data_IF_189076644457
#
_entry.id   IF_189076644457
#
_cell.length_a   1.000
_cell.length_b   1.000
_cell.length_c   1.000
_cell.angle_alpha   90.00
_cell.angle_beta   90.00
_cell.angle_gamma   90.00
#
_symmetry.space_group_name_H-M   'P 1'
#
loop_
_entity.id
_entity.type
_entity.pdbx_description
1 polymer ?
#
# COMPACT_ATOMS: atom_id res chain seq x y z
N UNK A 1 -8.33 33.69 32.57
CA UNK A 1 -7.87 32.92 32.72
C UNK A 1 -6.19 33.09 33.27
N UNK A 2 -5.74 32.24 34.24
CA UNK A 2 -4.86 32.61 34.89
C UNK A 2 -3.64 31.81 34.30
N UNK A 3 -1.94 32.37 34.73
CA UNK A 3 -0.43 31.96 33.98
C UNK A 3 -1.00 30.25 34.11
N UNK A 4 -1.24 29.35 34.68
CA UNK A 4 -0.98 27.96 34.10
C UNK A 4 -2.37 27.53 33.52
N UNK A 5 -3.72 28.14 33.11
CA UNK A 5 -4.48 27.77 32.01
C UNK A 5 -4.07 27.65 31.21
N UNK A 6 -3.43 28.74 30.51
CA UNK A 6 -1.94 28.87 29.51
C UNK A 6 -0.81 28.00 28.97
N UNK A 7 -0.67 27.22 29.88
CA UNK A 7 0.49 26.11 30.34
C UNK A 7 -0.19 24.91 29.92
N UNK A 8 -1.66 24.05 30.25
CA UNK A 8 -2.55 23.30 30.58
C UNK A 8 -3.13 23.34 28.79
N UNK A 9 -3.07 24.32 28.05
CA UNK A 9 -3.59 24.76 26.94
C UNK A 9 -2.43 24.10 26.25
N UNK A 10 -1.68 24.52 26.30
CA UNK A 10 -0.45 24.44 25.63
C UNK A 10 0.75 22.62 25.64
N UNK A 11 0.39 22.43 26.93
CA UNK A 11 0.52 20.36 27.12
C UNK A 11 -0.52 20.18 26.19
N UNK A 12 -1.91 20.30 26.64
CA UNK A 12 -2.81 19.54 25.97
C UNK A 12 -2.56 19.39 24.22
N UNK A 13 -2.23 20.71 23.71
CA UNK A 13 -1.77 20.99 21.86
C UNK A 13 -0.96 20.22 21.73
N UNK A 14 0.49 20.13 22.29
CA UNK A 14 1.56 19.33 22.24
C UNK A 14 1.04 17.53 22.32
N UNK A 15 0.38 17.41 23.51
CA UNK A 15 -0.04 15.92 23.84
C UNK A 15 -0.96 15.65 22.08
N UNK A 16 -1.70 16.32 21.64
CA UNK A 16 -1.88 16.04 20.56
C UNK A 16 -1.45 15.84 19.91
N UNK A 17 -0.01 16.25 19.18
CA UNK A 17 0.98 16.23 18.21
C UNK A 17 1.42 14.85 18.20
N UNK A 18 1.44 13.99 19.74
CA UNK A 18 1.74 12.58 19.42
C UNK A 18 0.75 11.80 18.95
N UNK A 19 -0.63 12.14 18.42
CA UNK A 19 -1.61 11.15 18.44
C UNK A 19 -2.54 10.39 19.91
N UNK A 20 -3.24 10.11 19.33
CA UNK A 20 -3.61 9.17 20.43
C UNK A 20 -3.43 7.42 20.41
N UNK A 21 -4.44 6.85 21.26
CA UNK A 21 -3.99 5.53 20.85
C UNK A 21 -2.72 4.53 21.47
N UNK A 22 -2.32 3.47 20.99
CA UNK A 22 -1.14 2.64 21.70
C UNK A 22 -0.21 3.01 20.03
N UNK A 23 0.61 3.42 20.10
CA UNK A 23 1.33 3.44 19.21
C UNK A 23 1.40 2.15 18.33
N UNK A 24 1.67 1.75 16.92
CA UNK A 24 1.60 0.31 16.21
C UNK A 24 2.97 0.39 15.96
N UNK A 25 3.15 -0.50 16.82
CA UNK A 25 4.80 -1.38 16.77
C UNK A 25 4.78 -2.21 15.29
N UNK A 26 6.36 -2.24 15.04
CA UNK A 26 6.72 -2.66 13.60
C UNK A 26 6.73 -4.08 13.25
N UNK A 27 5.79 -5.29 13.86
CA UNK A 27 5.64 -6.81 13.73
C UNK A 27 5.38 -6.72 12.39
N UNK A 28 4.24 -6.10 12.11
CA UNK A 28 3.52 -6.33 10.53
C UNK A 28 4.52 -5.78 9.54
N UNK A 29 5.11 -5.42 9.78
CA UNK A 29 6.52 -4.97 8.36
C UNK A 29 7.92 -5.97 8.85
N UNK A 30 7.86 -6.88 9.18
CA UNK A 30 8.77 -7.77 9.91
C UNK A 30 8.55 -9.13 8.77
N UNK A 31 8.97 -9.21 7.49
CA UNK A 31 8.39 -10.55 7.02
C UNK A 31 9.85 -11.20 6.84
N UNK A 32 10.51 -11.04 7.21
CA UNK A 32 12.14 -11.68 7.62
C UNK A 32 11.88 -13.06 7.38
N UNK A 33 11.40 -13.49 8.37
CA UNK A 33 10.83 -15.00 8.48
C UNK A 33 10.73 -16.27 7.56
N UNK A 34 9.81 -15.56 6.59
CA UNK A 34 9.51 -15.93 5.39
C UNK A 34 10.44 -16.17 4.35
N UNK A 35 11.17 -14.35 4.64
CA UNK A 35 12.33 -14.64 3.53
C UNK A 35 13.16 -15.55 4.09
N UNK A 36 13.65 -15.84 5.05
CA UNK A 36 14.93 -16.87 5.83
C UNK A 36 13.70 -18.72 5.29
N UNK A 37 12.83 -18.55 5.31
CA UNK A 37 12.73 -19.63 4.81
C UNK A 37 12.46 -19.89 3.62
N UNK A 38 12.62 -19.22 2.58
CA UNK A 38 12.35 -18.63 0.90
C UNK A 38 14.27 -19.25 1.13
N UNK A 39 14.77 -18.35 1.32
CA UNK A 39 16.36 -18.86 1.14
C UNK A 39 17.03 -20.14 1.46
N UNK A 40 16.49 -20.73 2.78
CA UNK A 40 16.46 -21.86 3.14
C UNK A 40 16.09 -22.92 2.37
N UNK A 41 14.73 -22.83 1.44
CA UNK A 41 14.19 -23.61 0.49
C UNK A 41 14.80 -23.42 -0.89
N UNK A 42 15.67 -22.35 -1.15
CA UNK A 42 15.85 -22.60 -2.59
C UNK A 42 17.52 -23.07 -1.96
N UNK A 43 18.25 -22.55 -1.41
CA UNK A 43 19.60 -23.43 -0.72
C UNK A 43 19.40 -25.40 -0.31
N UNK A 44 17.86 -25.43 -0.21
CA UNK A 44 17.95 -26.82 -0.56
C UNK A 44 17.74 -27.77 -1.66
N UNK A 45 17.19 -27.16 -2.24
CA UNK A 45 16.96 -27.27 -3.99
C UNK A 45 18.46 -27.18 -5.02
N UNK A 46 19.58 -26.90 -4.07
CA UNK A 46 20.92 -27.08 -4.82
C UNK A 46 21.02 -28.29 -5.35
N UNK A 47 21.54 -28.53 -6.69
CA UNK A 47 21.97 -29.98 -7.33
C UNK A 47 22.31 -30.85 -6.21
N UNK A 48 22.21 -31.86 -6.27
CA UNK A 48 23.53 -33.39 -5.33
C UNK A 48 24.00 -34.13 -6.62
N UNK A 49 24.38 -35.21 -5.82
CA UNK A 49 25.04 -36.31 -6.69
C UNK A 49 24.11 -36.68 -7.73
N UNK A 50 22.94 -36.76 -8.12
CA UNK A 50 22.17 -37.41 -8.99
C UNK A 50 22.28 -36.07 -10.43
N UNK A 51 22.47 -35.35 -10.09
CA UNK A 51 22.04 -34.01 -10.99
C UNK A 51 23.52 -33.56 -10.95
N UNK A 52 25.00 -33.85 -12.17
CA UNK A 52 25.86 -33.17 -12.61
C UNK A 52 25.95 -32.58 -13.78
N UNK A 53 26.88 -32.07 -13.97
CA UNK A 53 27.45 -31.16 -15.19
C UNK A 53 27.23 -29.58 -15.11
N UNK A 54 27.48 -29.04 -16.08
CA UNK A 54 27.37 -27.45 -16.48
C UNK A 54 26.15 -27.10 -16.01
N UNK A 55 25.05 -28.04 -17.07
CA UNK A 55 23.74 -27.37 -16.11
C UNK A 55 23.65 -26.71 -14.95
N UNK A 56 23.39 -27.98 -14.20
CA UNK A 56 24.06 -27.98 -12.46
C UNK A 56 24.50 -27.45 -11.79
N UNK A 57 25.50 -27.03 -12.40
CA UNK A 57 26.68 -26.15 -11.61
C UNK A 57 25.84 -24.70 -11.93
N UNK A 58 24.92 -24.04 -13.31
CA UNK A 58 24.52 -23.13 -13.56
C UNK A 58 23.53 -22.57 -12.43
N UNK A 59 22.73 -23.97 -12.13
CA UNK A 59 21.45 -23.86 -11.35
C UNK A 59 21.89 -23.44 -9.95
N UNK A 60 22.95 -24.16 -9.16
CA UNK A 60 23.43 -23.74 -8.22
C UNK A 60 23.94 -22.69 -7.97
N UNK A 61 24.40 -21.76 -8.89
CA UNK A 61 24.88 -20.71 -8.96
C UNK A 61 24.01 -19.56 -9.07
N UNK A 62 22.86 -19.58 -9.74
CA UNK A 62 21.23 -19.08 -9.37
C UNK A 62 20.64 -19.19 -8.02
N UNK A 63 20.78 -20.54 -7.86
CA UNK A 63 19.99 -20.23 -6.23
C UNK A 63 20.79 -20.03 -5.09
N UNK A 64 22.13 -20.03 -5.04
CA UNK A 64 22.45 -18.95 -4.47
C UNK A 64 22.62 -17.23 -4.60
N UNK A 65 22.34 -17.05 -5.56
CA UNK A 65 22.08 -15.47 -6.00
C UNK A 65 20.70 -15.07 -5.41
N UNK A 66 19.70 -16.28 -5.64
CA UNK A 66 18.43 -15.96 -4.88
C UNK A 66 18.36 -16.52 -3.50
N UNK A 67 18.82 -17.07 -2.99
CA UNK A 67 19.23 -17.65 -1.58
C UNK A 67 19.74 -16.41 -0.66
N UNK A 68 20.89 -15.35 -1.86
CA UNK A 68 21.51 -13.82 -0.84
C UNK A 68 20.84 -12.53 -1.02
N UNK A 69 19.40 -13.29 -2.31
CA UNK A 69 18.96 -12.17 -1.99
C UNK A 69 17.72 -12.08 -1.25
N UNK A 70 17.25 -13.18 -0.79
CA UNK A 70 16.11 -13.39 -0.04
C UNK A 70 16.88 -13.14 1.34
N UNK A 71 17.76 -13.42 1.66
CA UNK A 71 18.85 -13.24 3.16
C UNK A 71 18.86 -11.62 2.84
N UNK A 72 19.21 -10.66 1.72
CA UNK A 72 19.33 -9.65 2.59
C UNK A 72 17.64 -8.72 2.14
N UNK A 73 16.74 -9.01 1.71
CA UNK A 73 15.54 -8.86 2.27
C UNK A 73 15.15 -8.87 3.68
N UNK A 74 15.35 -10.28 4.05
CA UNK A 74 15.18 -10.66 5.19
C UNK A 74 15.59 -9.66 6.22
N UNK A 75 16.79 -9.15 6.20
CA UNK A 75 17.82 -8.22 7.24
C UNK A 75 16.79 -6.59 6.80
N UNK A 76 16.42 -6.38 5.67
CA UNK A 76 16.08 -4.76 5.28
C UNK A 76 14.41 -5.13 6.12
N UNK A 77 13.90 -6.24 5.94
CA UNK A 77 12.47 -6.02 6.67
C UNK A 77 12.53 -6.25 7.94
N UNK A 78 13.53 -6.56 8.52
CA UNK A 78 13.78 -6.94 9.97
C UNK A 78 14.36 -5.16 10.60
N UNK A 79 15.16 -4.72 9.81
CA UNK A 79 15.38 -3.41 10.20
C UNK A 79 14.46 -2.54 9.90
N UNK A 80 13.09 -2.54 9.15
CA UNK A 80 12.34 -2.14 8.98
C UNK A 80 11.07 -1.85 9.87
N UNK A 81 10.83 -2.57 10.23
CA UNK A 81 9.94 -3.39 11.47
C UNK A 81 10.91 -2.48 12.61
N UNK A 82 11.71 -2.95 12.89
CA UNK A 82 12.33 -2.28 14.17
C UNK A 82 12.45 -0.79 14.35
N UNK A 83 12.98 0.14 13.03
CA UNK A 83 12.47 1.09 12.92
C UNK A 83 10.76 2.08 13.18
N UNK A 84 10.12 1.63 12.61
CA UNK A 84 8.58 1.48 13.24
C UNK A 84 8.00 0.83 14.44
N UNK A 85 8.80 0.36 15.09
CA UNK A 85 8.65 -0.18 16.77
C UNK A 85 9.61 1.19 17.28
N UNK A 86 10.65 1.64 16.81
CA UNK A 86 11.34 2.34 17.25
C UNK A 86 11.12 3.83 17.45
N UNK A 87 10.00 4.57 16.31
CA UNK A 87 8.89 4.98 16.22
C UNK A 87 8.33 5.62 17.37
N UNK A 88 7.71 4.16 17.59
CA UNK A 88 6.28 3.75 18.37
C UNK A 88 6.71 4.46 19.80
N UNK A 89 7.78 4.11 19.59
CA UNK A 89 8.52 4.18 21.13
C UNK A 89 8.98 5.82 21.59
N UNK A 90 9.39 6.55 20.60
CA UNK A 90 9.59 7.91 20.64
C UNK A 90 7.86 8.41 20.68
N UNK A 91 7.20 8.16 20.51
CA UNK A 91 5.89 8.32 20.55
C UNK A 91 5.45 8.43 21.81
N UNK A 92 5.84 7.30 22.77
CA UNK A 92 4.97 6.91 24.14
C UNK A 92 6.01 7.54 24.72
N UNK A 93 7.26 7.56 24.81
CA UNK A 93 8.26 8.92 25.02
C UNK A 93 7.76 9.65 25.54
N UNK A 94 7.74 10.60 24.56
CA UNK A 94 6.69 12.26 24.63
C UNK A 94 5.53 11.97 25.37
N UNK A 95 4.88 11.63 24.81
CA UNK A 95 3.61 11.64 25.91
C UNK A 95 3.43 11.47 27.26
N UNK A 96 4.50 10.22 27.62
CA UNK A 96 5.07 9.94 29.24
C UNK A 96 5.94 11.11 29.78
N UNK A 97 6.49 12.19 28.82
CA UNK A 97 7.42 13.36 29.25
C UNK A 97 6.57 14.15 29.62
N UNK A 98 5.33 14.32 28.71
CA UNK A 98 4.57 15.68 29.21
C UNK A 98 3.47 15.38 30.19
N UNK A 99 3.14 14.09 30.59
CA UNK A 99 2.58 13.45 31.83
C UNK A 99 3.34 13.82 32.40
N UNK A 100 4.23 13.36 32.79
CA UNK A 100 5.64 13.52 33.81
C UNK A 100 5.14 15.09 34.21
N UNK A 101 5.45 16.15 33.36
CA UNK A 101 5.23 17.26 33.00
C UNK A 101 4.70 18.00 33.76
N UNK A 102 3.59 17.26 33.16
CA UNK A 102 2.16 18.12 34.12
C UNK A 102 1.85 17.68 35.45
N UNK A 103 2.54 16.93 35.69
CA UNK A 103 2.36 16.36 37.34
C UNK A 103 3.19 16.89 37.94
N UNK A 104 4.53 17.55 37.56
CA UNK A 104 5.44 18.39 38.00
C UNK A 104 4.82 19.88 38.36
N UNK A 105 4.33 20.42 37.26
CA UNK A 105 3.67 21.37 37.21
C UNK A 105 2.45 21.52 38.21
N UNK A 106 1.24 20.76 38.23
CA UNK A 106 0.61 20.52 39.17
C UNK A 106 0.87 20.33 41.02
N UNK A 107 2.24 19.36 41.16
CA UNK A 107 2.82 19.58 42.28
C UNK A 107 3.27 20.94 43.03
N UNK A 108 4.09 21.58 41.60
CA UNK A 108 4.75 23.29 42.31
C UNK A 108 3.58 23.93 42.96
N UNK A 109 2.34 24.04 41.66
CA UNK A 109 1.33 24.85 42.24
C UNK A 109 0.88 24.79 43.52
N UNK A 110 0.54 23.47 44.23
CA UNK A 110 0.13 22.95 45.14
C UNK A 110 0.87 23.87 46.52
N UNK A 111 2.22 24.23 46.20
CA UNK A 111 2.99 24.63 47.09
C UNK A 111 3.12 26.53 47.31
N UNK A 112 3.18 26.92 46.12
CA UNK A 112 2.65 28.27 45.48
C UNK A 112 1.54 29.00 46.64
N UNK A 113 1.98 30.49 47.63
CA UNK A 113 0.98 31.22 47.85
C UNK A 113 -0.48 31.48 47.14
N UNK A 114 -1.26 31.70 47.79
CA UNK A 114 -2.62 32.66 47.23
C UNK A 114 -2.95 34.05 47.18
N UNK A 115 -1.59 34.91 47.19
CA UNK A 115 -1.52 35.83 46.83
C UNK A 115 -0.87 36.71 45.75
N UNK A 116 -1.03 37.75 45.65
CA UNK A 116 -0.22 38.33 44.57
C UNK A 116 1.24 38.11 44.23
N UNK A 117 2.22 37.71 45.49
CA UNK A 117 3.57 37.05 45.33
C UNK A 117 3.64 35.47 44.50
N UNK A 118 2.34 34.84 44.76
CA UNK A 118 2.01 33.68 44.32
C UNK A 118 1.82 33.95 42.61
N UNK A 119 1.21 34.60 42.55
CA UNK A 119 0.47 35.12 41.20
C UNK A 119 1.76 35.03 40.42
N UNK A 120 2.61 35.66 40.64
CA UNK A 120 4.17 36.08 39.87
C UNK A 120 4.90 34.92 39.96
N UNK A 121 4.73 33.72 40.32
CA UNK A 121 5.35 32.21 41.04
C UNK A 121 4.92 31.63 40.05
N UNK A 122 3.59 31.41 39.76
CA UNK A 122 2.88 30.85 38.65
C UNK A 122 3.06 31.34 37.03
N UNK A 123 3.19 32.69 37.48
CA UNK A 123 3.85 33.18 35.72
C UNK A 123 5.55 32.29 35.59
N UNK A 124 6.26 32.46 36.04
CA UNK A 124 7.31 32.01 36.07
C UNK A 124 7.35 30.33 35.74
N UNK A 125 6.63 29.34 36.43
CA UNK A 125 6.33 28.27 36.43
C UNK A 125 5.45 27.77 34.82
N UNK A 126 5.26 28.78 34.88
CA UNK A 126 3.82 28.12 33.54
C UNK A 126 5.17 28.40 32.33
N UNK A 127 5.70 29.67 32.30
CA UNK A 127 6.66 30.60 31.52
C UNK A 127 8.42 28.90 31.39
N UNK A 128 8.49 28.16 32.65
CA UNK A 128 8.91 27.25 32.60
C UNK A 128 8.78 25.94 31.91
N UNK A 129 7.66 25.83 32.10
CA UNK A 129 6.97 24.50 31.69
C UNK A 129 6.56 24.45 30.40
N UNK A 130 6.42 25.73 29.85
CA UNK A 130 6.22 25.67 28.00
C UNK A 130 7.17 25.85 27.59
N UNK A 131 8.66 26.53 28.47
CA UNK A 131 10.08 25.56 27.48
C UNK A 131 10.38 24.44 27.81
N UNK A 132 9.64 23.88 28.68
CA UNK A 132 10.18 22.31 28.77
C UNK A 132 9.39 21.40 28.02
N UNK A 133 8.01 22.23 27.63
CA UNK A 133 7.32 21.25 26.34
C UNK A 133 8.19 21.44 25.20
N UNK A 134 8.35 22.56 24.98
CA UNK A 134 9.59 23.14 23.66
C UNK A 134 10.59 22.07 23.51
N UNK A 135 11.15 21.65 24.37
CA UNK A 135 12.13 20.71 24.76
C UNK A 135 11.58 19.45 24.26
N UNK A 136 10.74 19.20 24.60
CA UNK A 136 9.95 17.51 24.70
C UNK A 136 10.23 16.72 22.96
N UNK A 137 8.90 18.58 22.81
CA UNK A 137 8.26 18.15 21.14
C UNK A 137 9.91 18.03 20.55
N UNK A 138 11.10 19.25 20.61
CA UNK A 138 12.22 19.07 19.69
C UNK A 138 13.03 18.42 19.65
N UNK A 139 12.75 17.63 21.06
CA UNK A 139 13.47 16.07 21.10
C UNK A 139 13.60 14.87 20.32
N UNK A 140 11.76 15.00 20.45
CA UNK A 140 10.93 13.58 19.77
C UNK A 140 10.96 13.73 18.18
N UNK A 141 10.88 15.23 17.89
CA UNK A 141 11.69 15.57 16.44
C UNK A 141 12.71 15.36 16.07
N UNK A 142 13.55 15.77 16.46
CA UNK A 142 15.17 15.24 16.23
C UNK A 142 15.32 13.61 16.26
N UNK A 143 14.94 12.81 17.01
CA UNK A 143 14.71 11.60 17.21
C UNK A 143 14.18 10.98 15.58
N UNK A 144 12.49 11.56 15.87
CA UNK A 144 11.79 11.25 14.21
C UNK A 144 12.89 11.13 13.31
N UNK A 145 13.03 12.03 13.36
CA UNK A 145 14.47 12.57 12.02
C UNK A 145 15.64 12.04 11.86
N UNK A 146 16.13 11.47 12.81
CA UNK A 146 16.80 10.00 12.85
C UNK A 146 16.55 8.97 12.45
N UNK A 147 15.05 8.69 13.06
CA UNK A 147 14.65 7.74 12.22
C UNK A 147 14.05 7.71 11.10
N UNK A 148 13.71 8.73 10.20
CA UNK A 148 13.16 8.54 8.70
C UNK A 148 14.43 8.44 8.40
N UNK A 149 15.94 9.20 8.43
CA UNK A 149 16.95 9.01 7.79
C UNK A 149 17.77 7.62 7.55
N UNK A 150 16.94 7.03 8.50
CA UNK A 150 17.48 4.99 8.82
C UNK A 150 16.24 4.34 7.67
N UNK A 151 14.80 4.52 7.82
CA UNK A 151 14.48 4.01 6.82
C UNK A 151 14.38 4.55 5.24
N UNK A 152 14.98 5.83 5.60
CA UNK A 152 15.05 6.44 3.77
C UNK A 152 16.84 5.34 3.39
N UNK A 153 17.70 5.04 3.89
CA UNK A 153 18.87 4.42 4.17
C UNK A 153 18.49 2.95 3.55
N UNK A 154 16.98 2.24 4.41
CA UNK A 154 16.82 1.07 4.00
C UNK A 154 16.31 1.39 2.75
N UNK A 155 15.20 2.34 2.65
CA UNK A 155 14.69 2.18 0.95
C UNK A 155 15.30 2.09 -0.07
N UNK A 156 16.57 3.00 0.17
CA UNK A 156 17.95 2.59 -0.57
C UNK A 156 18.44 1.20 -1.20
N UNK A 157 18.36 0.55 0.15
CA UNK A 157 18.55 -0.73 0.02
C UNK A 157 17.92 -1.90 -0.71
N UNK A 158 16.75 -1.70 -0.25
CA UNK A 158 15.60 -2.24 -1.52
C UNK A 158 15.42 -1.89 -2.52
N UNK A 159 15.62 -0.72 -3.28
CA UNK A 159 15.94 -0.12 -4.46
C UNK A 159 17.14 -0.69 -5.07
N UNK A 160 18.57 -1.09 -4.46
CA UNK A 160 19.53 -1.52 -4.98
C UNK A 160 19.31 -2.64 -5.18
N UNK A 161 18.42 -3.31 -4.20
CA UNK A 161 18.17 -5.51 -4.80
C UNK A 161 17.35 -5.02 -6.10
N UNK A 162 16.81 -4.23 -6.01
CA UNK A 162 15.37 -4.13 -7.29
C UNK A 162 16.38 -3.64 -8.33
N UNK A 163 17.53 -2.46 -8.51
CA UNK A 163 18.13 -2.73 -9.58
C UNK A 163 19.31 -3.77 -10.18
N UNK A 164 19.36 -4.48 -9.36
CA UNK A 164 20.42 -5.57 -9.13
C UNK A 164 19.94 -6.66 -10.42
N UNK A 165 19.20 -6.76 -11.01
CA UNK A 165 18.55 -7.61 -12.01
C UNK A 165 19.20 -7.23 -13.33
N UNK A 166 19.83 -5.73 -13.88
CA UNK A 166 20.40 -5.98 -14.96
C UNK A 166 22.12 -5.72 -15.19
N UNK A 167 22.42 -6.61 -15.67
CA UNK A 167 23.86 -7.25 -15.47
C UNK A 167 24.83 -8.27 -15.24
N UNK A 168 24.82 -9.67 -15.92
CA UNK A 168 25.49 -10.39 -16.16
C UNK A 168 26.10 -10.87 -17.63
N UNK A 169 26.52 -9.67 -18.76
CA UNK A 169 27.43 -9.80 -19.46
C UNK A 169 28.73 -11.49 -19.80
N UNK A 170 28.37 -12.51 -20.94
CA UNK A 170 29.03 -13.11 -21.54
C UNK A 170 29.86 -14.79 -21.01
N UNK A 171 29.30 -15.41 -21.62
CA UNK A 171 29.64 -16.51 -22.14
C UNK A 171 29.04 -16.80 -23.34
N UNK A 172 29.56 -17.30 -24.34
CA UNK A 172 28.91 -17.18 -25.46
C UNK A 172 28.81 -18.83 -26.16
N UNK A 173 27.45 -19.63 -26.30
CA UNK A 173 27.07 -20.81 -27.04
C UNK A 173 25.28 -20.89 -26.49
N UNK A 174 24.77 -21.74 -27.45
CA UNK A 174 23.07 -20.95 -27.60
C UNK A 174 22.50 -21.95 -27.05
N UNK A 175 22.25 -21.58 -25.96
CA UNK A 175 21.07 -22.61 -25.36
C UNK A 175 20.03 -21.47 -25.68
N UNK A 176 18.89 -21.43 -25.75
CA UNK A 176 17.76 -20.10 -25.98
C UNK A 176 17.31 -19.93 -24.58
N UNK A 177 17.49 -18.69 -24.29
CA UNK A 177 16.94 -17.51 -22.72
C UNK A 177 15.41 -18.43 -22.90
N UNK A 178 15.02 -18.56 -21.73
CA UNK A 178 13.49 -18.76 -22.07
C UNK A 178 12.52 -17.43 -22.74
N UNK A 179 12.21 -17.41 -23.30
CA UNK A 179 11.15 -15.95 -23.74
C UNK A 179 11.30 -15.00 -23.18
N UNK A 180 11.41 -13.70 -23.82
CA UNK A 180 10.81 -12.65 -23.00
C UNK A 180 9.67 -13.24 -22.18
N UNK A 181 9.53 -12.55 -20.98
CA UNK A 181 7.51 -12.75 -20.34
C UNK A 181 7.67 -11.06 -20.93
N UNK A 182 6.47 -11.23 -21.87
CA UNK A 182 5.64 -9.92 -22.32
C UNK A 182 5.09 -9.05 -21.34
N UNK A 183 5.70 -8.03 -20.80
CA UNK A 183 5.64 -6.72 -20.14
C UNK A 183 4.23 -6.79 -19.30
N UNK A 184 3.27 -7.04 -20.81
CA UNK A 184 1.85 -6.90 -20.46
C UNK A 184 0.73 -8.15 -19.79
N UNK A 185 1.36 -9.43 -20.14
CA UNK A 185 0.87 -10.37 -19.39
C UNK A 185 1.57 -10.78 -17.74
N UNK A 186 2.87 -9.72 -17.60
CA UNK A 186 3.63 -9.94 -16.48
C UNK A 186 2.42 -8.79 -15.25
N UNK A 187 1.87 -7.69 -16.22
CA UNK A 187 1.07 -6.96 -15.46
C UNK A 187 -0.49 -7.48 -14.89
N UNK A 188 -0.96 -8.27 -16.47
CA UNK A 188 -2.06 -9.14 -16.11
C UNK A 188 -1.92 -10.16 -14.94
N UNK A 189 -0.56 -10.99 -14.58
CA UNK A 189 -0.64 -12.01 -13.44
C UNK A 189 -0.23 -11.15 -12.44
N UNK A 190 0.97 -10.29 -12.22
CA UNK A 190 0.52 -9.41 -10.80
C UNK A 190 -0.21 -8.69 -10.10
N UNK A 191 -1.21 -8.05 -10.89
CA UNK A 191 -2.09 -6.94 -10.86
C UNK A 191 -3.37 -7.90 -10.94
N UNK A 192 -3.80 -9.15 -9.56
CA UNK A 192 -4.82 -9.92 -9.34
C UNK A 192 -4.87 -9.94 -8.03
N UNK A 193 -6.29 -9.69 -7.69
CA UNK A 193 -6.52 -9.90 -6.47
C UNK A 193 -7.69 -10.88 -6.18
N UNK A 194 -7.58 -11.75 -5.17
CA UNK A 194 -9.15 -12.38 -4.96
C UNK A 194 -10.14 -12.08 -4.29
N UNK A 195 -11.29 -12.36 -4.35
CA UNK A 195 -12.76 -11.99 -4.35
C UNK A 195 -12.51 -11.37 -2.91
N UNK A 196 -13.46 -10.79 -2.80
CA UNK A 196 -13.82 -10.23 -0.87
C UNK A 196 -14.20 -10.98 -0.37
N UNK A 197 -13.65 -11.92 0.58
CA UNK A 197 -13.93 -12.91 1.39
C UNK A 197 -15.27 -12.83 1.74
N UNK A 198 -15.85 -11.66 2.39
CA UNK A 198 -16.91 -11.43 3.54
C UNK A 198 -17.92 -10.94 1.64
N UNK A 199 -17.90 -11.18 0.59
CA UNK A 199 -18.46 -10.36 -0.49
C UNK A 199 -18.90 -9.10 -0.83
N UNK A 200 -20.20 -8.99 -1.77
CA UNK A 200 -20.32 -7.56 -1.53
C UNK A 200 -21.64 -7.41 -0.88
N UNK A 201 -22.21 -5.85 -0.70
CA UNK A 201 -23.34 -5.28 0.45
C UNK A 201 -23.28 -4.21 -0.27
N UNK A 202 -24.62 -3.84 0.31
CA UNK A 202 -24.95 -2.64 -0.32
C UNK A 202 -25.16 -1.62 0.52
N UNK A 203 -23.87 -0.61 0.85
CA UNK A 203 -23.80 -0.12 1.60
C UNK A 203 -24.48 1.48 1.92
N UNK A 204 -24.44 1.97 2.85
CA UNK A 204 -25.02 3.55 3.23
C UNK A 204 -24.62 4.13 3.69
N UNK A 205 -24.50 4.98 4.28
CA UNK A 205 -23.63 6.26 5.65
C UNK A 205 -24.46 6.20 6.24
N UNK A 206 -24.03 6.15 7.55
CA UNK A 206 -24.81 5.81 8.40
C UNK A 206 -25.61 7.37 9.00
N UNK A 207 -26.57 7.03 10.22
CA UNK A 207 -27.78 8.09 10.36
C UNK A 207 -26.96 9.74 10.45
N UNK A 208 -27.27 10.54 10.25
CA UNK A 208 -28.80 10.89 9.23
C UNK A 208 -28.53 10.98 8.13
N UNK A 209 -27.30 10.75 7.25
CA UNK A 209 -27.17 10.81 5.99
C UNK A 209 -27.43 9.77 5.18
N UNK A 210 -28.04 8.42 5.66
CA UNK A 210 -28.52 7.37 4.58
C UNK A 210 -29.65 7.96 4.01
N UNK A 211 -30.63 9.34 4.38
CA UNK A 211 -31.69 9.84 4.09
C UNK A 211 -31.40 10.11 3.09
N UNK A 212 -30.26 10.53 2.39
CA UNK A 212 -29.77 11.80 1.66
C UNK A 212 -29.13 10.91 0.30
N UNK A 213 -28.45 9.94 0.48
CA UNK A 213 -27.69 8.86 -0.55
C UNK A 213 -28.71 7.70 -1.00
N UNK A 214 -28.33 7.15 -1.81
CA UNK A 214 -28.97 5.89 -2.58
C UNK A 214 -28.00 4.75 -1.81
N UNK A 215 -28.01 3.14 -1.56
CA UNK A 215 -26.84 2.54 -1.01
C UNK A 215 -26.54 2.07 -2.90
N UNK A 216 -24.92 2.19 -2.24
CA UNK A 216 -23.91 1.89 -3.11
C UNK A 216 -23.48 -0.23 -3.15
N UNK A 217 -23.58 -0.50 -3.92
CA UNK A 217 -22.76 -1.94 -4.12
C UNK A 217 -21.45 -1.98 -3.84
N UNK A 218 -20.65 -2.33 -3.19
CA UNK A 218 -19.56 -2.43 -2.34
C UNK A 218 -19.02 -3.60 -2.23
N UNK A 219 -17.94 -4.31 -2.35
CA UNK A 219 -16.95 -4.77 -2.03
C UNK A 219 -17.14 -4.80 0.43
N UNK A 220 -17.37 -5.99 0.93
CA UNK A 220 -17.77 -5.77 2.72
C UNK A 220 -16.08 -5.13 2.84
N UNK A 221 -15.18 -5.04 2.59
CA UNK A 221 -13.73 -4.54 2.90
C UNK A 221 -13.49 -3.38 2.65
N UNK A 222 -14.64 -2.74 1.48
CA UNK A 222 -15.04 -1.45 0.69
C UNK A 222 -15.59 -1.06 1.98
N UNK A 223 -16.74 -1.38 2.23
CA UNK A 223 -18.00 -0.63 3.07
C UNK A 223 -17.52 -0.09 4.87
N UNK A 224 -16.59 -1.43 4.88
CA UNK A 224 -15.78 -1.13 6.59
C UNK A 224 -14.45 0.10 6.76
N UNK A 225 -13.57 0.61 5.01
CA UNK A 225 -13.54 1.33 5.13
C UNK A 225 -13.92 2.84 4.91
N UNK A 226 -15.01 2.27 3.93
CA UNK A 226 -16.24 3.82 4.19
C UNK A 226 -16.49 4.35 5.27
N UNK A 227 -16.83 3.20 6.29
CA UNK A 227 -17.61 3.56 7.53
C UNK A 227 -16.58 3.84 8.90
N UNK A 228 -14.77 3.89 8.18
CA UNK A 228 -14.44 4.55 9.13
C UNK A 228 -13.66 6.19 8.59
N UNK A 229 -14.51 6.47 7.70
CA UNK A 229 -14.38 7.94 7.37
C UNK A 229 -15.33 8.62 7.99
N UNK A 230 -15.05 10.37 7.97
CA UNK A 230 -15.85 11.36 8.74
C UNK A 230 -17.17 11.78 7.59
N UNK A 231 -17.88 12.35 8.01
CA UNK A 231 -19.10 12.60 7.13
C UNK A 231 -18.10 13.46 5.63
N UNK A 232 -17.27 14.60 6.22
CA UNK A 232 -16.42 15.52 4.84
C UNK A 232 -15.67 14.81 4.41
N UNK A 233 -15.39 13.76 4.77
CA UNK A 233 -14.21 12.76 3.86
C UNK A 233 -14.78 12.01 2.84
N UNK A 234 -16.10 11.37 3.47
CA UNK A 234 -17.06 10.83 2.49
C UNK A 234 -17.34 11.68 1.57
N UNK A 235 -17.55 13.05 1.96
CA UNK A 235 -17.98 14.07 0.71
C UNK A 235 -16.68 14.26 -0.01
N UNK A 236 -15.39 14.47 0.60
CA UNK A 236 -14.39 14.79 -0.59
C UNK A 236 -14.41 13.47 -1.45
N UNK A 237 -14.50 12.10 -0.87
CA UNK A 237 -14.11 10.92 -1.79
C UNK A 237 -15.49 11.21 -2.81
N UNK A 238 -16.62 11.70 -2.49
CA UNK A 238 -17.76 11.48 -4.12
C UNK A 238 -17.22 12.63 -5.08
N UNK A 239 -16.82 13.63 -3.97
CA UNK A 239 -16.01 15.00 -5.41
C UNK A 239 -14.84 14.48 -5.78
N UNK A 240 -14.17 13.66 -5.41
CA UNK A 240 -12.96 13.01 -6.51
C UNK A 240 -13.79 12.09 -7.37
N UNK A 241 -14.07 10.80 -6.81
CA UNK A 241 -15.13 10.21 -7.81
C UNK A 241 -15.73 10.66 -9.02
N UNK A 242 -16.22 11.73 -8.38
CA UNK A 242 -17.29 12.68 -9.54
C UNK A 242 -16.62 13.60 -10.79
N UNK A 243 -15.19 14.47 -10.44
CA UNK A 243 -14.45 14.82 -10.68
C UNK A 243 -13.44 14.01 -11.89
N UNK A 244 -12.81 12.43 -11.22
CA UNK A 244 -12.45 11.63 -12.06
C UNK A 244 -13.29 11.39 -13.49
N UNK A 245 -15.02 11.15 -13.39
CA UNK A 245 -15.81 10.91 -14.27
C UNK A 245 -16.04 11.39 -14.95
N UNK A 246 -15.87 12.70 -14.60
CA UNK A 246 -16.48 13.91 -15.97
C UNK A 246 -15.09 14.27 -16.48
N UNK A 247 -13.94 14.80 -15.90
CA UNK A 247 -12.81 14.62 -16.82
C UNK A 247 -12.49 13.84 -17.66
N UNK A 248 -12.75 12.32 -17.39
CA UNK A 248 -12.10 11.60 -18.04
C UNK A 248 -13.09 11.34 -19.61
N UNK A 249 -14.42 11.57 -19.42
CA UNK A 249 -15.29 11.98 -20.71
C UNK A 249 -14.70 13.04 -21.33
N UNK A 250 -14.25 13.92 -21.02
CA UNK A 250 -13.84 15.99 -21.16
C UNK A 250 -12.56 15.25 -22.13
N UNK A 251 -11.38 14.65 -21.50
CA UNK A 251 -9.94 14.25 -21.97
C UNK A 251 -10.38 13.30 -23.15
N UNK A 252 -10.84 12.39 -23.11
CA UNK A 252 -11.12 11.02 -23.53
C UNK A 252 -12.73 10.58 -24.18
N UNK A 253 -13.22 11.47 -24.65
CA UNK A 253 -14.55 11.41 -25.13
C UNK A 253 -15.33 9.54 -25.90
N UNK A 254 -15.84 9.75 -25.22
CA UNK A 254 -16.75 7.92 -25.82
C UNK A 254 -16.92 7.80 -26.70
N UNK A 255 -16.31 7.17 -28.02
CA UNK A 255 -16.56 7.22 -29.49
C UNK A 255 -17.45 6.34 -30.05
N UNK A 256 -17.41 5.17 -28.81
CA UNK A 256 -18.74 4.39 -30.07
C UNK A 256 -20.01 4.98 -28.81
N UNK A 257 -20.17 5.40 -28.65
CA UNK A 257 -21.42 6.23 -28.10
C UNK A 257 -21.26 6.04 -26.22
N UNK A 258 -22.29 6.65 -25.67
CA UNK A 258 -21.96 7.51 -24.61
C UNK A 258 -21.97 6.42 -23.22
N UNK A 259 -22.02 5.25 -23.56
CA UNK A 259 -21.56 4.05 -22.34
C UNK A 259 -20.39 3.46 -22.61
N UNK A 260 -19.23 3.97 -23.80
CA UNK A 260 -18.12 3.56 -24.27
C UNK A 260 -17.24 3.81 -23.03
N UNK A 261 -17.64 3.65 -21.72
CA UNK A 261 -16.55 4.07 -21.08
C UNK A 261 -15.35 3.23 -19.82
N UNK A 262 -15.88 1.85 -20.33
CA UNK A 262 -15.14 0.52 -19.82
C UNK A 262 -14.26 -0.12 -20.79
N UNK A 263 -12.99 -0.22 -20.08
CA UNK A 263 -11.51 -1.46 -20.28
C UNK A 263 -10.73 -0.96 -21.99
N UNK A 264 -11.37 1.11 -21.57
CA UNK A 264 -11.08 1.94 -22.57
C UNK A 264 -9.99 3.25 -22.27
N UNK A 265 -9.41 3.80 -22.62
CA UNK A 265 -8.60 5.24 -22.39
C UNK A 265 -9.57 5.91 -21.32
N UNK A 266 -10.78 6.11 -21.80
CA UNK A 266 -11.69 6.85 -20.76
C UNK A 266 -11.59 6.35 -19.26
N UNK A 267 -11.61 4.91 -19.20
CA UNK A 267 -11.57 4.23 -17.79
C UNK A 267 -10.26 4.18 -17.26
N UNK A 268 -8.97 3.70 -18.06
CA UNK A 268 -7.70 4.12 -17.75
C UNK A 268 -7.02 5.37 -17.12
N UNK A 269 -8.05 6.56 -17.76
CA UNK A 269 -8.07 8.04 -17.12
C UNK A 269 -8.93 8.08 -15.97
N UNK A 270 -9.84 7.62 -15.87
CA UNK A 270 -10.71 7.65 -15.02
C UNK A 270 -10.54 6.97 -13.30
N UNK A 271 -9.78 5.90 -13.42
CA UNK A 271 -8.99 5.01 -12.37
C UNK A 271 -7.28 5.81 -12.05
N UNK A 272 -6.86 6.50 -12.77
CA UNK A 272 -5.31 6.80 -12.51
C UNK A 272 -5.65 8.12 -12.10
N UNK A 273 -6.92 9.10 -12.67
CA UNK A 273 -6.95 10.27 -11.73
C UNK A 273 -7.93 10.13 -10.71
N UNK A 274 -8.74 9.24 -10.40
CA UNK A 274 -9.62 9.77 -9.17
C UNK A 274 -7.95 8.59 -8.14
N UNK A 275 -7.38 7.72 -8.42
CA UNK A 275 -6.60 6.86 -7.79
C UNK A 275 -5.09 8.25 -7.28
N UNK A 276 -5.28 9.63 -8.15
CA UNK A 276 -4.26 10.47 -8.22
C UNK A 276 -4.95 11.24 -6.39
N UNK A 277 -5.88 11.54 -7.03
CA UNK A 277 -6.90 12.70 -6.28
C UNK A 277 -6.81 11.97 -4.63
N UNK A 278 -7.32 10.71 -4.56
CA UNK A 278 -7.74 10.47 -3.77
C UNK A 278 -6.01 10.05 -2.58
N UNK A 279 -5.15 10.08 -3.36
CA UNK A 279 -3.82 9.82 -3.08
C UNK A 279 -3.42 10.97 -2.03
N UNK A 280 -3.37 12.08 -2.70
CA UNK A 280 -3.24 13.47 -2.21
C UNK A 280 -4.40 14.26 -1.04
N UNK A 281 -5.34 13.55 -0.93
CA UNK A 281 -6.09 13.94 -0.20
C UNK A 281 -6.21 12.84 1.29
N UNK A 282 -6.12 11.66 0.97
CA UNK A 282 -6.17 10.78 2.14
C UNK A 282 -4.75 9.86 1.86
N UNK A 283 -3.81 9.78 1.25
CA UNK A 283 -2.43 9.16 1.61
C UNK A 283 -2.47 8.38 0.41
N UNK A 284 -1.57 7.62 -0.10
CA UNK A 284 -1.01 6.46 -0.49
C UNK A 284 -1.55 5.22 -0.09
N UNK A 285 -1.68 5.01 0.98
CA UNK A 285 -1.43 3.43 1.59
C UNK A 285 -3.35 3.62 1.53
N UNK A 286 -3.77 4.45 2.40
CA UNK A 286 -5.35 4.60 2.30
C UNK A 286 -5.90 4.31 0.99
N UNK A 287 -5.29 4.76 -0.16
CA UNK A 287 -6.02 4.65 -1.00
C UNK A 287 -5.76 3.87 -1.77
N UNK A 288 -4.54 3.09 -1.57
CA UNK A 288 -4.26 1.60 -2.05
C UNK A 288 -4.86 0.80 -2.02
N UNK A 289 -5.15 0.79 -0.39
CA UNK A 289 -6.39 -0.07 0.37
C UNK A 289 -7.54 -0.15 -0.14
N UNK A 290 -8.12 1.22 0.08
CA UNK A 290 -9.79 1.50 -1.24
C UNK A 290 -9.86 0.51 -2.08
N UNK A 291 -9.12 1.52 -3.23
CA UNK A 291 -8.96 0.75 -4.40
C UNK A 291 -9.15 -0.15 -4.76
N UNK A 292 -7.80 -1.07 -4.31
CA UNK A 292 -8.03 -2.30 -3.87
C UNK A 292 -8.93 -3.27 -3.70
N UNK A 293 -9.56 -3.22 -2.42
CA UNK A 293 -11.12 -3.14 -1.89
C UNK A 293 -11.97 -3.13 -3.28
N UNK A 294 -12.22 -1.78 -3.52
CA UNK A 294 -13.26 -1.99 -4.83
C UNK A 294 -13.10 -2.49 -6.27
N UNK A 295 -11.75 -3.16 -6.40
CA UNK A 295 -11.44 -4.36 -7.56
C UNK A 295 -12.46 -5.62 -6.98
N UNK A 296 -12.37 -6.03 -5.90
CA UNK A 296 -12.50 -7.14 -5.41
C UNK A 296 -14.06 -7.57 -5.49
N UNK A 297 -14.69 -7.05 -6.56
CA UNK A 297 -16.41 -7.44 -6.94
C UNK A 297 -16.44 -8.98 -7.18
N UNK A 298 -17.26 -9.33 -6.54
CA UNK A 298 -17.52 -10.98 -7.30
C UNK A 298 -17.55 -10.92 -9.08
N UNK A 299 -16.98 -11.91 -9.70
CA UNK A 299 -16.96 -11.90 -10.88
C UNK A 299 -16.13 -10.85 -11.68
N UNK A 300 -15.58 -9.88 -11.33
CA UNK A 300 -15.03 -8.96 -12.17
C UNK A 300 -13.82 -9.86 -12.95
N UNK A 301 -13.66 -9.77 -14.59
CA UNK A 301 -13.37 -10.25 -15.59
C UNK A 301 -11.29 -9.97 -15.50
N UNK A 302 -10.65 -11.06 -15.33
CA UNK A 302 -9.11 -10.47 -14.98
C UNK A 302 -8.77 -9.80 -15.32
N UNK A 303 -8.63 -9.85 -17.06
CA UNK A 303 -7.98 -8.20 -17.66
C UNK A 303 -8.70 -7.06 -17.81
N UNK A 304 -9.88 -6.82 -16.73
CA UNK A 304 -10.31 -5.71 -16.59
C UNK A 304 -9.92 -5.25 -15.30
N UNK A 305 -9.72 -6.08 -14.64
CA UNK A 305 -9.00 -6.24 -12.84
C UNK A 305 -7.87 -5.57 -12.81
N UNK A 306 -6.60 -6.84 -13.63
CA UNK A 306 -5.17 -6.02 -13.89
C UNK A 306 -4.72 -4.34 -14.57
N UNK A 307 -5.94 -3.85 -15.40
CA UNK A 307 -6.12 -2.62 -15.97
C UNK A 307 -6.53 -1.84 -14.96
N UNK A 308 -7.32 -2.32 -14.34
CA UNK A 308 -8.29 -1.00 -13.09
C UNK A 308 -6.58 -1.16 -12.15
N UNK A 309 -6.39 -2.02 -12.12
CA UNK A 309 -5.40 -1.95 -10.21
C UNK A 309 -3.93 -1.58 -10.97
N UNK A 310 -3.59 -1.91 -12.06
CA UNK A 310 -2.39 -1.27 -12.51
C UNK A 310 -2.27 0.58 -13.09
N UNK A 311 -3.88 0.57 -13.33
CA UNK A 311 -3.75 1.97 -13.62
C UNK A 311 -4.41 3.31 -12.49
N UNK A 312 -4.75 2.21 -11.50
CA UNK A 312 -4.68 3.13 -9.98
C UNK A 312 -3.50 3.11 -9.77
N UNK A 313 -2.59 1.87 -9.76
CA UNK A 313 -0.89 2.38 -9.41
C UNK A 313 -0.66 3.70 -9.90
N UNK A 314 -0.24 3.15 -10.97
CA UNK A 314 -0.18 4.93 -12.35
C UNK A 314 -0.26 6.08 -11.66
N UNK A 315 -1.96 6.36 -11.17
CA UNK A 315 -2.09 7.38 -10.52
C UNK A 315 -1.74 7.46 -9.31
N UNK A 316 -1.41 7.19 -8.07
CA UNK A 316 -0.51 7.08 -6.86
C UNK A 316 0.73 7.63 -7.40
N UNK A 317 1.17 6.90 -7.98
CA UNK A 317 2.66 7.40 -7.84
C UNK A 317 3.05 8.71 -8.95
N UNK A 318 2.16 9.39 -10.01
CA UNK A 318 1.88 10.32 -10.38
C UNK A 318 1.75 11.70 -9.43
N UNK A 319 0.42 11.60 -8.07
CA UNK A 319 0.57 12.11 -7.04
C UNK A 319 1.57 12.26 -5.92
N UNK A 320 2.14 11.00 -5.42
CA UNK A 320 3.33 11.02 -4.57
C UNK A 320 4.47 11.56 -5.43
N UNK A 321 4.44 11.67 -6.56
CA UNK A 321 5.82 12.64 -7.44
C UNK A 321 5.41 14.01 -7.51
N UNK A 322 3.95 14.14 -7.42
CA UNK A 322 3.93 15.80 -7.41
C UNK A 322 2.58 16.45 -6.47
N UNK A 323 3.13 16.22 -5.05
CA UNK A 323 2.29 16.55 -3.80
C UNK A 323 1.71 17.99 -3.50
N UNK A 324 2.25 19.09 -4.84
CA UNK A 324 1.35 20.02 -4.61
C UNK A 324 0.63 20.42 -5.63
N UNK A 325 0.50 19.61 -6.46
CA UNK A 325 0.07 19.92 -8.05
C UNK A 325 -1.48 19.91 -7.75
N UNK A 326 -1.74 20.92 -8.08
CA UNK A 326 -3.50 20.85 -8.06
C UNK A 326 -4.27 20.09 -8.87
N UNK A 327 -5.65 19.50 -9.04
CA UNK A 327 -5.95 18.89 -9.48
C UNK A 327 -6.22 19.11 -11.13
N UNK A 328 -6.22 20.30 -12.02
CA UNK A 328 -5.91 20.10 -12.92
C UNK A 328 -3.95 19.53 -13.37
N UNK A 329 -3.31 20.35 -12.65
CA UNK A 329 -2.22 19.77 -13.00
C UNK A 329 -1.84 17.97 -13.17
N UNK A 330 -2.40 17.62 -11.95
CA UNK A 330 -2.57 16.23 -11.97
C UNK A 330 -3.75 15.51 -13.13
N UNK A 331 -4.43 16.22 -13.88
CA UNK A 331 -5.34 15.92 -14.74
C UNK A 331 -4.67 15.53 -16.07
N UNK A 332 -3.85 16.91 -16.46
CA UNK A 332 -2.57 16.87 -17.15
C UNK A 332 -1.40 15.54 -17.19
N UNK A 333 -0.77 15.91 -16.27
CA UNK A 333 -0.07 14.77 -16.23
C UNK A 333 -0.91 13.09 -16.05
N UNK A 334 -2.04 12.93 -15.81
CA UNK A 334 -2.32 11.71 -15.97
C UNK A 334 -2.91 10.96 -17.41
N UNK A 335 -3.09 12.63 -17.86
CA UNK A 335 -3.54 12.52 -19.63
C UNK A 335 -2.44 12.28 -20.48
N UNK A 336 -1.32 12.58 -19.88
CA UNK A 336 0.24 12.99 -20.78
C UNK A 336 0.70 11.26 -20.40
N UNK A 337 0.23 10.33 -19.29
CA UNK A 337 1.06 9.42 -18.76
C UNK A 337 -0.34 8.22 -19.88
N UNK A 338 -1.51 8.53 -19.89
CA UNK A 338 -2.60 7.76 -21.35
C UNK A 338 -1.60 7.66 -22.57
N UNK A 339 -1.65 9.09 -22.73
CA UNK A 339 -1.07 9.11 -24.19
C UNK A 339 0.37 8.93 -24.33
N UNK A 340 1.21 8.66 -23.22
CA UNK A 340 2.32 7.94 -23.91
C UNK A 340 2.25 6.49 -23.56
N UNK A 341 1.78 5.62 -23.04
CA UNK A 341 1.29 4.47 -23.07
C UNK A 341 1.89 4.01 -21.68
N UNK A 342 1.70 5.21 -20.64
CA UNK A 342 2.31 5.06 -19.44
C UNK A 342 1.63 3.43 -18.12
N UNK A 343 0.09 4.17 -18.99
CA UNK A 343 -1.18 3.36 -18.49
C UNK A 343 -1.60 2.23 -19.83
N UNK A 344 -2.39 0.97 -18.98
CA UNK A 344 -3.18 -0.34 -20.18
C UNK A 344 -4.23 0.00 -20.59
N UNK A 345 -4.63 -0.73 -21.48
CA UNK A 345 -6.62 -0.28 -22.03
C UNK A 345 -6.30 -2.18 -22.40
N UNK A 346 -7.92 -2.33 -22.82
CA UNK A 346 -8.11 -3.32 -23.36
C UNK A 346 -7.60 -3.83 -24.59
N UNK A 347 -6.44 -4.45 -25.21
CA UNK A 347 -6.32 -5.14 -26.40
C UNK A 347 -7.62 -4.86 -27.26
N UNK A 348 -7.38 -4.43 -28.48
CA UNK A 348 -8.67 -4.59 -29.86
C UNK A 348 -8.52 -6.47 -30.16
N UNK A 349 -9.28 -7.02 -30.66
CA UNK A 349 -9.62 -8.24 -31.06
C UNK A 349 -8.77 -9.28 -30.11
N UNK A 350 -9.17 -8.91 -28.92
CA UNK A 350 -8.46 -10.16 -28.07
C UNK A 350 -9.53 -10.83 -27.08
N UNK A 351 -10.92 -10.82 -27.31
CA UNK A 351 -11.67 -11.48 -26.70
C UNK A 351 -12.01 -11.05 -25.42
N UNK A 352 -10.89 -10.15 -24.67
CA UNK A 352 -11.27 -9.32 -23.60
C UNK A 352 -9.88 -10.31 -23.01
N UNK A 353 -9.22 -10.57 -23.30
CA UNK A 353 -7.61 -11.70 -23.06
C UNK A 353 -6.63 -11.23 -22.90
N UNK A 354 -6.57 -10.36 -23.53
CA UNK A 354 -5.21 -9.16 -23.24
C UNK A 354 -5.06 -7.84 -23.11
N UNK A 355 -4.08 -7.72 -22.41
CA UNK A 355 -3.59 -5.69 -22.44
C UNK A 355 -2.89 -5.56 -23.69
N UNK A 356 -3.01 -4.16 -24.12
CA UNK A 356 -2.84 -3.18 -24.48
C UNK A 356 -1.89 -1.80 -24.02
N UNK A 357 -0.54 -1.44 -24.39
CA UNK A 357 -0.30 -0.02 -23.95
C UNK A 357 -1.20 0.88 -24.51
N UNK A 358 -1.44 2.19 -23.82
CA UNK A 358 -2.94 2.78 -24.48
C UNK A 358 -2.13 3.30 -25.48
N UNK A 359 -1.08 4.19 -25.47
CA UNK A 359 -0.52 4.42 -26.97
C UNK A 359 -0.68 3.96 -28.00
N UNK A 360 -0.90 2.61 -27.96
CA UNK A 360 -0.68 1.64 -28.87
C UNK A 360 -2.20 1.14 -29.33
N UNK A 361 -2.82 1.45 -29.16
CA UNK A 361 -4.46 1.37 -29.06
C UNK A 361 -4.84 2.54 -29.31
N UNK A 362 -5.53 3.30 -30.58
CA UNK A 362 -6.76 3.80 -30.74
C UNK A 362 -7.80 4.57 -30.11
N UNK A 363 -8.58 5.78 -29.57
CA UNK A 363 -9.42 5.63 -28.97
C UNK A 363 -10.67 5.41 -29.60
N UNK A 364 -11.40 4.65 -28.75
CA UNK A 364 -12.34 3.90 -29.45
C UNK A 364 -12.30 2.15 -30.33
N UNK A 365 -11.01 2.01 -29.81
CA UNK A 365 -10.79 0.47 -30.83
C UNK A 365 -10.40 -0.41 -29.67
N UNK A 366 -10.29 0.16 -28.57
CA UNK A 366 -9.86 -0.55 -27.22
C UNK A 366 -10.95 -2.09 -27.11
N UNK A 367 -10.74 -3.03 -26.82
CA UNK A 367 -11.54 -4.48 -26.29
C UNK A 367 -12.48 -3.95 -25.12
N UNK A 368 -13.21 -4.90 -25.41
CA UNK A 368 -14.00 -5.10 -23.71
C UNK A 368 -14.03 -6.42 -23.37
N UNK A 369 -14.22 -6.69 -22.14
CA UNK A 369 -14.13 -7.48 -21.61
C UNK A 369 -15.42 -8.16 -21.64
N UNK A 370 -15.87 -9.98 -21.21
CA UNK A 370 -16.95 -10.20 -21.10
C UNK A 370 -16.88 -11.06 -20.11
N UNK A 371 -18.16 -11.03 -19.13
CA UNK A 371 -18.27 -12.10 -18.11
C UNK A 371 -18.14 -13.64 -17.88
N UNK A 372 -17.39 -14.47 -19.08
CA UNK A 372 -17.06 -15.56 -19.69
C UNK A 372 -15.44 -15.86 -19.20
N UNK A 373 -14.69 -14.70 -19.51
CA UNK A 373 -13.03 -14.96 -18.58
C UNK A 373 -13.00 -15.30 -17.26
N UNK A 374 -12.35 -16.37 -17.12
CA UNK A 374 -12.19 -16.84 -15.17
C UNK A 374 -12.19 -15.41 -14.27
N UNK A 375 -12.54 -15.48 -13.03
CA UNK A 375 -12.29 -14.35 -12.32
C UNK A 375 -10.78 -14.45 -11.84
N UNK A 376 -10.96 -13.41 -11.26
CA UNK A 376 -9.58 -12.86 -10.71
C UNK A 376 -8.69 -13.71 -10.04
N UNK A 377 -7.55 -14.68 -10.18
CA UNK A 377 -7.23 -15.84 -9.01
C UNK A 377 -5.81 -14.81 -9.03
N UNK A 378 -5.32 -14.98 -7.79
CA UNK A 378 -4.19 -14.58 -6.64
C UNK A 378 -2.91 -15.69 -7.60
N UNK A 379 -1.67 -15.12 -8.39
CA UNK A 379 -0.79 -15.37 -8.83
C UNK A 379 -0.70 -16.88 -8.20
N UNK A 380 -1.08 -18.05 -8.77
CA UNK A 380 -0.92 -19.38 -7.81
C UNK A 380 0.86 -19.66 -7.83
N UNK A 381 1.71 -19.44 -6.56
CA UNK A 381 2.69 -19.79 -6.86
C UNK A 381 3.18 -21.27 -7.19
N UNK A 382 4.22 -20.44 -8.07
CA UNK A 382 4.49 -21.68 -9.51
C UNK A 382 4.97 -22.64 -9.13
N UNK A 383 4.47 -24.15 -9.44
CA UNK A 383 4.71 -25.25 -9.25
C UNK A 383 3.85 -26.11 -8.23
N UNK A 384 2.72 -26.12 -9.49
CA UNK A 384 2.26 -27.60 -9.80
C UNK A 384 2.12 -28.18 -11.01
N UNK A 385 3.03 -29.17 -11.52
CA UNK A 385 2.96 -29.56 -12.74
C UNK A 385 1.33 -30.52 -12.44
N UNK A 386 0.87 -30.79 -14.29
CA UNK A 386 -0.40 -31.49 -14.16
C UNK A 386 -0.42 -32.97 -13.59
N UNK A 387 -0.80 -33.29 -12.53
CA UNK A 387 -1.57 -34.13 -11.95
C UNK A 387 -0.67 -34.22 -10.18
N UNK A 388 -2.04 -34.18 -9.62
CA UNK A 388 -1.91 -34.25 -8.06
C UNK A 388 -3.07 -33.56 -7.20
N UNK A 389 -3.84 -34.05 -6.51
CA UNK A 389 -4.64 -33.38 -5.69
C UNK A 389 -3.69 -33.10 -4.53
N UNK A 390 -3.83 -32.47 -3.81
CA UNK A 390 -3.24 -31.39 -2.50
C UNK A 390 -4.21 -31.55 -1.74
N UNK A 391 -4.45 -32.04 -0.67
CA UNK A 391 -5.27 -31.99 0.74
C UNK A 391 -4.19 -31.27 1.62
N UNK A 392 -4.70 -30.44 2.24
CA UNK A 392 -3.90 -29.53 2.96
C UNK A 392 -4.44 -30.54 4.54
N UNK A 393 -4.12 -31.43 4.88
CA UNK A 393 -3.61 -31.29 6.58
C UNK A 393 -5.09 -31.77 7.67
N UNK A 394 -4.86 -32.79 9.00
CA UNK A 394 -4.65 -32.68 9.71
C UNK A 394 -3.83 -32.92 10.34
N UNK A 395 -3.49 -32.50 11.62
CA UNK A 395 -2.31 -33.11 12.83
C UNK A 395 -3.01 -34.17 14.05
N UNK A 396 -2.22 -35.10 13.73
CA UNK A 396 -2.89 -35.86 14.97
C UNK A 396 -3.74 -36.93 15.17
N UNK A 397 -3.12 -38.39 15.40
CA UNK A 397 -3.99 -39.45 16.07
C UNK A 397 -2.73 -40.67 15.49
N UNK A 398 -2.33 -40.84 16.80
CA UNK A 398 -2.10 -42.37 17.04
C UNK A 398 -2.94 -43.57 16.55
N UNK A 399 -2.67 -44.11 15.20
CA UNK A 399 -3.59 -45.42 14.98
C UNK A 399 -2.40 -46.92 14.33
N UNK A 400 -1.95 -47.70 15.47
CA UNK A 400 -1.76 -49.03 14.65
C UNK A 400 -2.73 -49.84 14.17
N UNK A 401 -2.36 -50.06 13.21
CA UNK A 401 -2.31 -51.51 12.70
C UNK A 401 -2.10 -51.46 11.40
N UNK A 402 -0.88 -52.58 10.81
CA UNK A 402 -0.66 -54.29 10.45
C UNK A 402 -1.87 -54.58 9.23
N UNK A 403 -0.94 -54.98 8.33
CA UNK A 403 -1.75 -55.88 7.21
C UNK A 403 -2.38 -54.90 5.76
N UNK A 404 -1.42 -55.35 4.60
CA UNK A 404 -0.63 -56.44 4.08
C UNK A 404 -1.06 -56.50 2.58
N UNK A 405 -0.11 -56.95 1.99
CA UNK A 405 -0.12 -57.39 0.60
C UNK A 405 0.23 -56.26 -0.72
#
# INVERSE_FOLDING_TARGET
MGALDGFYTTLSRARATFGEGVPATGEEFDGSARLREMEAAVKAAAPDDRWQGSAADAYAAKNEKHAATYGRLADLDKRMGAEVTNSAAVVAAGRHSLDSLSNWVSDMDTSIPRDQSGDRMRLILAAKGIGQINDVIQQSTDDMDAIARRIEDIRKQYDEIAGKEEGAQALDHPLGNPPPVDPLEEIKRKYQVDEDPDGALDWEPGWPWNHLTSPKHVTATEARILDSLAPWELQDLNQTKEAAEVESKVRFPPQNGANDTADNHTDAFRHAYWNALMTQRFGEQWTRDFAEAHERLPGNPATAEAMDLYNNEVGRNIAMANPDATPAELADLVEQAVNRGDTVVVAPNSDGEKLAWSNTVPEGEAGTTSKSTVPGQAPNPAGAGPGGVYDPGQPGGYGTSAGGY
#
